data_IF_455280661863
#
_entry.id   IF_455280661863
#
_cell.length_a   1.000
_cell.length_b   1.000
_cell.length_c   1.000
_cell.angle_alpha   90.00
_cell.angle_beta   90.00
_cell.angle_gamma   90.00
#
_symmetry.space_group_name_H-M   'P 1'
#
loop_
_entity.id
_entity.type
_entity.pdbx_description
1 polymer ?
#
# COMPACT_ATOMS: atom_id res chain seq x y z
N UNK A 1 8.69 2.47 29.02
CA UNK A 1 7.66 2.30 27.85
C UNK A 1 8.11 1.53 26.99
N UNK A 2 7.22 1.35 25.60
CA UNK A 2 7.56 1.03 24.59
C UNK A 2 8.08 2.28 23.56
N UNK A 3 8.94 2.18 23.01
CA UNK A 3 9.60 3.14 21.59
C UNK A 3 8.85 2.85 20.61
N UNK A 4 8.80 3.22 19.65
CA UNK A 4 8.03 3.43 18.11
C UNK A 4 9.51 2.95 17.63
N UNK A 5 9.46 1.98 16.43
CA UNK A 5 10.89 2.03 15.61
C UNK A 5 10.71 3.50 14.87
N UNK A 6 11.92 3.78 14.67
CA UNK A 6 12.34 4.65 13.35
C UNK A 6 12.01 4.14 12.01
N UNK A 7 11.82 4.76 11.43
CA UNK A 7 11.52 5.09 10.12
C UNK A 7 12.96 4.26 9.31
N UNK A 8 14.14 4.83 9.84
CA UNK A 8 15.79 4.14 9.45
C UNK A 8 15.70 3.05 9.74
N UNK A 9 15.33 2.24 11.05
CA UNK A 9 15.94 1.28 11.39
C UNK A 9 14.45 0.49 10.80
N UNK A 10 13.43 0.07 10.92
CA UNK A 10 12.09 -0.02 9.89
C UNK A 10 12.90 -0.30 8.74
N UNK A 11 13.31 0.81 7.35
CA UNK A 11 13.61 0.82 6.47
C UNK A 11 14.69 -0.51 6.23
N UNK A 12 16.17 0.03 7.39
CA UNK A 12 17.57 -1.50 7.45
C UNK A 12 16.88 -2.26 7.25
N UNK A 13 16.04 -2.81 8.36
CA UNK A 13 15.52 -4.23 8.62
C UNK A 13 14.61 -5.04 7.35
N UNK A 14 13.80 -4.39 6.69
CA UNK A 14 13.40 -4.70 5.45
C UNK A 14 14.67 -4.51 4.39
N UNK A 15 14.91 -3.89 4.20
CA UNK A 15 16.37 -4.03 3.11
C UNK A 15 17.08 -4.85 3.80
N UNK A 16 17.26 -5.76 4.69
CA UNK A 16 18.00 -6.72 5.60
C UNK A 16 17.42 -8.27 4.41
N UNK A 17 16.25 -8.50 4.90
CA UNK A 17 15.29 -9.45 4.66
C UNK A 17 15.04 -9.22 3.11
N UNK A 18 14.94 -8.11 2.16
CA UNK A 18 14.88 -8.29 0.44
C UNK A 18 16.72 -9.17 0.33
N UNK A 19 17.55 -8.54 0.42
CA UNK A 19 19.11 -8.64 0.41
C UNK A 19 19.07 -10.38 0.78
N UNK A 20 18.56 -10.85 1.77
CA UNK A 20 18.40 -12.33 2.42
C UNK A 20 17.50 -13.34 1.46
N UNK A 21 16.39 -12.62 0.82
CA UNK A 21 15.37 -13.39 -0.40
C UNK A 21 16.21 -12.97 -1.80
N UNK A 22 17.25 -12.25 -2.15
CA UNK A 22 17.24 -11.93 -3.52
C UNK A 22 16.96 -10.95 -3.76
N UNK A 23 15.85 -10.40 -3.05
CA UNK A 23 14.60 -9.46 -4.13
C UNK A 23 15.23 -7.94 -3.87
N UNK A 24 14.72 -7.14 -4.44
CA UNK A 24 14.74 -5.68 -4.75
C UNK A 24 14.26 -5.40 -3.33
N UNK A 25 14.93 -4.30 -2.80
CA UNK A 25 14.55 -3.62 -1.67
C UNK A 25 13.54 -2.32 -1.38
N UNK A 26 12.57 -2.63 -0.89
CA UNK A 26 11.55 -1.53 -0.96
C UNK A 26 11.85 -0.32 -0.26
N UNK A 27 11.69 0.76 -0.98
CA UNK A 27 11.39 1.99 -0.94
C UNK A 27 10.23 2.54 0.43
N UNK A 28 10.06 3.33 0.81
CA UNK A 28 9.36 3.20 1.62
C UNK A 28 8.07 4.26 1.01
N UNK A 29 8.23 5.10 0.29
CA UNK A 29 7.47 5.33 -0.48
C UNK A 29 6.43 4.24 -1.50
N UNK A 30 7.47 3.51 -1.71
CA UNK A 30 6.97 2.20 -2.89
C UNK A 30 5.91 1.20 -1.68
N UNK A 31 6.30 1.14 -0.43
CA UNK A 31 5.22 0.41 0.54
C UNK A 31 4.08 0.78 0.62
N UNK A 32 3.42 2.41 0.65
CA UNK A 32 2.11 3.12 0.16
C UNK A 32 1.63 2.73 -0.75
N UNK A 33 2.59 2.70 -1.70
CA UNK A 33 1.78 3.07 -3.22
C UNK A 33 1.28 1.20 -3.22
N UNK A 34 2.25 -0.07 -3.15
CA UNK A 34 2.26 -1.21 -3.30
C UNK A 34 0.72 -1.29 -1.92
N UNK A 35 1.07 -1.10 -1.06
CA UNK A 35 -0.70 -1.48 -0.10
C UNK A 35 -1.77 -0.61 -0.08
N UNK A 36 -1.79 0.33 -0.87
CA UNK A 36 -2.97 0.87 -1.24
C UNK A 36 -3.42 -0.11 -2.97
N UNK A 37 -2.46 -0.71 -3.99
CA UNK A 37 -2.44 -1.51 -5.13
C UNK A 37 -3.45 -2.73 -4.49
N UNK A 38 -2.34 -2.96 -3.14
CA UNK A 38 -2.73 -4.20 -2.88
C UNK A 38 -3.86 -4.56 -2.01
N UNK A 39 -4.85 -3.48 -1.02
CA UNK A 39 -6.09 -3.63 -0.57
C UNK A 39 -7.50 -3.54 -1.85
N UNK A 40 -7.24 -2.64 -2.91
CA UNK A 40 -8.30 -2.48 -3.86
C UNK A 40 -8.19 -3.83 -4.82
N UNK A 41 -6.68 -4.63 -4.81
CA UNK A 41 -6.96 -5.89 -5.53
C UNK A 41 -7.74 -6.90 -4.70
N UNK A 42 -7.42 -6.65 -3.35
CA UNK A 42 -8.60 -7.67 -2.20
C UNK A 42 -9.83 -6.96 -2.31
N UNK A 43 -10.21 -6.32 -2.95
CA UNK A 43 -11.52 -5.68 -3.08
C UNK A 43 -11.93 -5.04 -2.22
N UNK A 44 -11.31 -4.03 -1.21
CA UNK A 44 -11.78 -3.08 -0.18
C UNK A 44 -12.12 -1.51 -1.02
N UNK A 45 -13.11 -1.44 -0.32
CA UNK A 45 -13.91 -0.22 -0.58
C UNK A 45 -12.77 1.01 -0.75
N UNK A 46 -12.86 1.56 -1.95
CA UNK A 46 -11.86 2.97 -2.22
C UNK A 46 -11.94 4.14 -1.05
N UNK A 47 -12.91 4.10 -0.38
CA UNK A 47 -13.22 5.39 1.05
C UNK A 47 -12.47 4.75 1.84
N UNK A 48 -12.81 3.20 2.48
CA UNK A 48 -11.71 2.82 3.18
C UNK A 48 -10.59 2.49 3.07
N UNK A 49 -9.73 2.61 1.62
CA UNK A 49 -8.49 2.87 1.48
C UNK A 49 -8.28 4.09 2.03
N UNK A 50 -8.93 5.06 1.41
CA UNK A 50 -8.35 6.27 1.19
C UNK A 50 -8.26 6.56 2.98
N UNK A 51 -9.15 6.16 3.96
CA UNK A 51 -9.42 6.12 5.18
C UNK A 51 -7.92 5.34 5.94
N UNK A 52 -7.46 4.63 5.61
CA UNK A 52 -6.71 3.55 5.95
C UNK A 52 -5.16 4.41 6.29
N UNK A 53 -5.30 4.87 4.89
CA UNK A 53 -3.84 5.90 3.95
C UNK A 53 -3.75 7.13 4.77
N UNK A 54 -5.24 7.35 5.43
CA UNK A 54 -5.23 9.22 6.04
C UNK A 54 -5.18 9.88 4.76
N UNK A 55 -5.42 9.87 3.87
CA UNK A 55 -5.68 10.63 2.64
C UNK A 55 -6.85 11.82 2.71
N UNK A 56 -6.93 13.18 2.99
CA UNK A 56 -7.82 13.98 3.02
C UNK A 56 -7.98 14.04 1.63
N UNK A 57 -7.50 14.15 0.59
CA UNK A 57 -8.14 14.27 -0.59
C UNK A 57 -8.20 12.79 -1.75
N UNK A 58 -8.06 12.73 -3.05
CA UNK A 58 -8.42 11.69 -3.79
C UNK A 58 -6.61 11.92 -4.53
N UNK A 59 -5.82 12.43 -3.75
CA UNK A 59 -4.15 12.54 -4.14
C UNK A 59 -4.18 10.79 -4.01
N UNK A 60 -5.13 10.26 -3.51
CA UNK A 60 -4.41 8.38 -3.43
C UNK A 60 -4.93 7.77 -4.63
N UNK A 61 -5.88 8.27 -5.65
CA UNK A 61 -5.71 7.61 -7.11
C UNK A 61 -4.52 7.95 -7.69
N UNK A 62 -3.94 8.75 -7.17
CA UNK A 62 -2.08 8.69 -8.37
C UNK A 62 -1.67 7.45 -7.86
N UNK A 63 -1.86 6.98 -7.19
CA UNK A 63 -1.34 5.38 -6.72
C UNK A 63 -2.05 3.84 -7.30
N UNK A 64 -3.12 4.07 -8.07
CA UNK A 64 -3.96 3.18 -8.55
C UNK A 64 -3.05 2.91 -9.87
N UNK A 65 -2.75 1.05 -9.97
CA UNK A 65 -1.88 0.55 -10.74
C UNK A 65 -3.15 -0.66 -11.50
N UNK A 66 -2.80 -1.37 -12.78
CA UNK A 66 -3.65 -1.79 -12.85
C UNK A 66 -5.63 -1.35 -12.98
N UNK A 67 -5.70 -0.51 -13.11
CA UNK A 67 -7.03 0.62 -13.41
C UNK A 67 -8.61 -0.57 -13.53
N UNK A 68 -8.29 -1.27 -14.97
CA UNK A 68 -8.84 -2.38 -15.36
C UNK A 68 -9.54 -3.46 -14.22
N UNK A 69 -8.91 -3.91 -13.89
CA UNK A 69 -8.49 -5.09 -12.49
C UNK A 69 -9.56 -4.34 -11.14
N UNK A 70 -9.01 -3.10 -11.22
CA UNK A 70 -9.72 -2.49 -9.43
C UNK A 70 -11.03 -2.23 -9.67
N UNK A 71 -11.30 -1.52 -11.07
CA UNK A 71 -13.03 -1.20 -11.62
C UNK A 71 -13.43 -2.09 -12.14
N UNK A 72 -13.19 -3.24 -12.69
CA UNK A 72 -14.12 -4.40 -12.50
C UNK A 72 -14.47 -5.04 -11.21
N UNK A 73 -13.39 -5.56 -10.09
CA UNK A 73 -14.10 -5.77 -9.05
C UNK A 73 -14.97 -4.66 -8.00
N UNK A 74 -14.16 -3.42 -8.73
CA UNK A 74 -15.92 -2.29 -7.86
C UNK A 74 -16.90 -2.19 -8.56
N UNK A 75 -17.25 -2.65 -9.94
CA UNK A 75 -18.21 -2.85 -10.58
C UNK A 75 -19.41 -3.68 -10.43
N UNK A 76 -18.59 -5.31 -10.03
CA UNK A 76 -18.94 -6.44 -10.09
C UNK A 76 -19.79 -6.62 -8.39
N UNK A 77 -19.23 -5.74 -7.67
CA UNK A 77 -19.64 -5.76 -5.86
C UNK A 77 -20.77 -4.77 -5.44
N UNK A 78 -22.12 -5.16 -5.25
CA UNK A 78 -23.04 -4.09 -4.97
C UNK A 78 -22.39 -4.22 -3.40
N UNK A 79 -22.12 -2.47 -3.19
CA UNK A 79 -21.92 -2.03 -1.57
C UNK A 79 -21.84 -2.59 -0.33
#
# INVERSE_FOLDING_TARGET
GLRPLTRTEFLKWLSSAATALGVESLKGHGIRIGATLEYLLRGVPFDVVKSIGRWSSDAFTLYLRQHAVIMALYMQGTP
#
